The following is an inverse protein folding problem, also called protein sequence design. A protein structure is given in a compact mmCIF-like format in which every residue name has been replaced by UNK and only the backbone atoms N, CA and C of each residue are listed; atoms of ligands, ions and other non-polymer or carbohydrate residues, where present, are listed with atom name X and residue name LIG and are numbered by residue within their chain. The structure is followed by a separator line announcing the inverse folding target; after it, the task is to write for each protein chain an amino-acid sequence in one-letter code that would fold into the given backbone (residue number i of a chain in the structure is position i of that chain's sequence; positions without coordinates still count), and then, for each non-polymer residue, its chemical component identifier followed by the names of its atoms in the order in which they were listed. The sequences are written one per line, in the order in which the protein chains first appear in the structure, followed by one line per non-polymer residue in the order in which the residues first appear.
data_IF_884137738926
#
_entry.id   IF_884137738926
#
_cell.length_a   1.000
_cell.length_b   1.000
_cell.length_c   1.000
_cell.angle_alpha   90.00
_cell.angle_beta   90.00
_cell.angle_gamma   90.00
#
_symmetry.space_group_name_H-M   'P 1'
#
loop_
_entity.id
_entity.type
_entity.pdbx_description
1 polymer ?
#
# COMPACT_ATOMS: atom_id res chain seq x y z
N UNK A 1 17.69 -11.15 42.51
CA UNK A 1 17.34 -12.24 41.32
C UNK A 1 16.95 -10.95 39.91
N UNK A 2 17.68 -10.80 39.00
CA UNK A 2 17.76 -10.09 37.69
C UNK A 2 16.59 -10.75 36.88
N UNK A 3 15.17 -10.40 36.45
CA UNK A 3 14.62 -10.85 35.79
C UNK A 3 14.98 -10.43 34.03
N UNK A 4 15.31 -11.35 33.67
CA UNK A 4 15.43 -11.12 31.71
C UNK A 4 14.58 -10.44 31.27
N UNK A 5 14.70 -9.26 31.00
CA UNK A 5 13.32 -8.49 29.99
C UNK A 5 13.88 -9.89 29.11
N UNK A 6 12.82 -10.35 28.33
CA UNK A 6 13.38 -10.84 26.87
C UNK A 6 12.54 -10.32 26.30
N UNK A 7 13.80 -9.08 24.68
CA UNK A 7 13.16 -8.62 23.75
C UNK A 7 12.08 -9.28 23.52
N UNK A 8 10.89 -8.57 22.69
CA UNK A 8 10.10 -9.25 21.84
C UNK A 8 10.52 -9.40 20.65
N UNK A 9 10.12 -10.12 19.81
CA UNK A 9 10.90 -10.15 18.69
C UNK A 9 10.19 -9.68 17.72
N UNK A 10 10.47 -9.18 16.68
CA UNK A 10 10.18 -8.07 15.76
C UNK A 10 8.82 -8.95 15.12
N UNK A 11 8.40 -10.04 15.00
CA UNK A 11 7.22 -10.62 14.39
C UNK A 11 5.97 -10.01 15.57
N UNK A 12 6.27 -9.25 16.66
CA UNK A 12 5.68 -9.36 17.80
C UNK A 12 5.17 -7.80 17.32
N UNK A 13 6.28 -7.27 17.07
CA UNK A 13 6.10 -5.77 16.89
C UNK A 13 5.18 -5.55 15.45
N UNK A 14 5.25 -6.57 14.28
CA UNK A 14 4.27 -6.35 13.36
C UNK A 14 2.94 -6.91 13.79
N UNK A 15 2.82 -7.16 14.96
CA UNK A 15 1.69 -7.89 15.54
C UNK A 15 1.02 -6.61 16.11
N UNK A 16 1.86 -5.99 16.84
CA UNK A 16 1.41 -4.39 17.46
C UNK A 16 1.14 -3.62 16.55
N UNK A 17 1.77 -3.22 15.67
CA UNK A 17 1.41 -2.17 14.81
C UNK A 17 0.21 -2.48 13.96
N UNK A 18 -0.51 -3.63 13.60
CA UNK A 18 -1.55 -3.98 13.31
C UNK A 18 -2.83 -5.23 13.86
N UNK A 19 -2.66 -5.18 15.05
CA UNK A 19 -3.41 -6.01 16.05
C UNK A 19 -2.98 -5.90 17.41
N UNK A 20 -3.22 -4.23 17.47
CA UNK A 20 -3.46 -4.16 18.54
C UNK A 20 -5.12 -3.87 19.29
N UNK A 21 -5.43 -5.15 19.76
CA UNK A 21 -6.98 -5.67 20.19
C UNK A 21 -7.16 -7.04 20.74
N UNK A 22 -6.13 -7.50 21.73
CA UNK A 22 -6.15 -8.81 22.10
C UNK A 22 -6.00 -8.39 23.55
N UNK A 23 -6.59 -7.81 24.59
CA UNK A 23 -7.03 -7.61 26.02
C UNK A 23 -7.92 -6.79 26.24
N UNK A 24 -9.07 -7.56 26.09
CA UNK A 24 -10.25 -6.94 27.31
C UNK A 24 -11.06 -8.27 27.35
N UNK A 25 -10.41 -8.93 28.44
CA UNK A 25 -11.47 -9.56 29.01
C UNK A 25 -12.30 -9.77 29.46
N UNK A 26 -13.29 -10.76 29.29
CA UNK A 26 -14.30 -11.46 29.33
C UNK A 26 -15.42 -10.42 30.37
N UNK A 27 -16.33 -9.48 30.28
CA UNK A 27 -17.29 -9.21 31.31
C UNK A 27 -18.56 -9.75 30.83
N UNK A 28 -19.14 -10.49 31.45
CA UNK A 28 -20.86 -10.96 31.23
C UNK A 28 -21.52 -9.56 31.89
N UNK A 29 -22.09 -8.78 31.04
CA UNK A 29 -23.31 -7.90 31.11
C UNK A 29 -24.00 -7.41 29.69
N UNK A 30 -24.38 -8.00 28.81
CA UNK A 30 -25.13 -7.92 28.12
C UNK A 30 -26.55 -7.59 29.12
N UNK A 31 -27.46 -6.56 28.56
CA UNK A 31 -28.20 -5.60 29.12
C UNK A 31 -29.47 -6.24 28.06
N UNK A 32 -30.62 -6.96 28.40
CA UNK A 32 -31.76 -7.47 27.93
C UNK A 32 -32.50 -5.85 27.24
N UNK A 33 -32.41 -5.90 26.10
CA UNK A 33 -32.76 -5.23 25.42
C UNK A 33 -34.16 -6.24 25.15
N UNK A 34 -35.72 -5.41 25.83
CA UNK A 34 -36.81 -5.67 25.80
C UNK A 34 -37.47 -5.23 24.21
N UNK A 35 -37.18 -6.49 23.30
CA UNK A 35 -38.24 -5.65 21.90
C UNK A 35 -39.66 -5.53 22.07
N UNK A 36 -40.26 -4.34 21.77
CA UNK A 36 -41.69 -3.97 21.60
C UNK A 36 -42.16 -4.54 20.30
N UNK A 37 -42.92 -5.51 20.65
CA UNK A 37 -43.84 -6.27 19.85
C UNK A 37 -44.12 -5.81 18.42
N UNK A 38 -44.30 -4.33 17.76
CA UNK A 38 -45.31 -3.87 17.39
C UNK A 38 -44.79 -3.71 15.87
N UNK A 39 -44.18 -3.89 15.32
CA UNK A 39 -43.70 -3.33 13.92
C UNK A 39 -42.64 -4.04 13.20
N UNK A 40 -42.90 -5.12 12.73
CA UNK A 40 -42.26 -6.22 11.84
C UNK A 40 -42.07 -5.62 10.56
N UNK A 41 -40.99 -4.42 10.45
CA UNK A 41 -40.70 -4.34 8.82
C UNK A 41 -39.50 -5.09 8.75
N UNK A 42 -39.83 -6.44 8.09
CA UNK A 42 -38.55 -7.08 7.53
C UNK A 42 -37.40 -7.13 6.54
N UNK A 43 -36.63 -6.25 6.86
CA UNK A 43 -35.66 -6.29 6.83
C UNK A 43 -34.49 -7.08 5.99
N UNK A 44 -35.19 -7.84 4.53
CA UNK A 44 -34.54 -8.86 4.23
C UNK A 44 -32.97 -8.48 3.47
N UNK A 45 -32.27 -7.93 4.44
CA UNK A 45 -30.86 -7.26 3.75
C UNK A 45 -30.03 -8.89 3.57
N UNK A 46 -30.03 -9.56 1.98
CA UNK A 46 -29.46 -10.00 1.51
C UNK A 46 -28.01 -10.10 1.84
N UNK A 47 -27.22 -10.71 2.81
CA UNK A 47 -26.10 -10.49 3.02
C UNK A 47 -25.41 -11.48 1.34
N UNK A 48 -24.67 -10.38 0.66
CA UNK A 48 -24.31 -10.87 -1.04
C UNK A 48 -22.62 -11.48 -0.32
N UNK A 49 -22.62 -12.45 -0.27
CA UNK A 49 -20.99 -12.98 -0.11
C UNK A 49 -20.37 -12.43 -1.70
N UNK A 50 -19.75 -11.67 -1.43
CA UNK A 50 -19.02 -11.18 -2.43
C UNK A 50 -17.94 -11.91 -3.24
N UNK A 51 -17.97 -12.26 -4.56
CA UNK A 51 -17.21 -13.26 -5.26
C UNK A 51 -16.03 -12.66 -4.79
N UNK A 52 -14.45 -13.71 -4.23
CA UNK A 52 -13.69 -13.28 -4.04
C UNK A 52 -12.36 -13.00 -5.38
N UNK A 53 -11.78 -12.02 -5.56
CA UNK A 53 -11.24 -11.53 -6.84
C UNK A 53 -9.86 -10.70 -6.39
N UNK A 54 -8.81 -11.37 -7.26
CA UNK A 54 -7.56 -11.21 -7.03
C UNK A 54 -6.80 -9.65 -7.93
N UNK A 55 -7.08 -8.32 -7.33
CA UNK A 55 -6.39 -7.01 -8.09
C UNK A 55 -5.42 -7.60 -8.26
N UNK A 56 -4.20 -8.19 -7.95
CA UNK A 56 -2.44 -8.06 -8.35
C UNK A 56 -2.23 -9.19 -8.97
N UNK A 57 -1.32 -8.88 -9.35
CA UNK A 57 -0.22 -9.95 -9.82
C UNK A 57 0.84 -10.40 -9.29
N UNK A 58 1.99 -11.04 -9.69
CA UNK A 58 3.29 -11.86 -9.23
C UNK A 58 4.23 -10.40 -10.04
N UNK A 59 5.04 -9.71 -9.05
CA UNK A 59 5.70 -8.72 -9.76
C UNK A 59 5.07 -7.16 -9.26
N UNK A 60 4.25 -7.13 -8.87
CA UNK A 60 3.20 -5.76 -8.21
C UNK A 60 4.41 -5.74 -7.23
N UNK A 61 4.23 -4.17 -6.63
CA UNK A 61 4.67 -3.75 -5.52
C UNK A 61 3.65 -2.47 -4.99
N UNK A 62 4.07 -2.10 -3.63
CA UNK A 62 3.29 -0.97 -3.10
C UNK A 62 4.38 -0.33 -2.07
N UNK A 63 4.79 0.93 -2.22
CA UNK A 63 5.13 1.30 -0.94
C UNK A 63 4.32 2.18 -0.41
N UNK A 64 4.74 2.15 1.24
CA UNK A 64 3.98 3.33 2.54
C UNK A 64 4.72 3.35 3.13
N UNK A 65 4.47 5.00 3.67
CA UNK A 65 5.05 6.22 4.37
C UNK A 65 4.05 5.75 5.58
N UNK A 66 5.05 5.81 6.78
CA UNK A 66 3.91 5.76 7.79
C UNK A 66 4.53 7.45 8.57
N UNK A 67 3.70 7.77 9.07
CA UNK A 67 3.76 9.18 10.24
C UNK A 67 2.80 9.04 11.04
N UNK A 68 4.11 9.63 12.32
CA UNK A 68 3.33 9.91 13.54
C UNK A 68 2.66 11.11 14.31
N UNK A 69 1.85 11.39 14.27
CA UNK A 69 1.50 12.40 15.32
C UNK A 69 1.21 12.89 17.00
N UNK A 70 1.28 13.09 17.34
CA UNK A 70 1.31 13.24 18.96
C UNK A 70 1.77 13.78 20.24
N UNK A 71 1.96 14.20 21.57
CA UNK A 71 2.60 14.64 22.02
C UNK A 71 3.92 13.60 22.73
N UNK A 72 3.84 12.44 22.50
CA UNK A 72 4.74 11.84 22.95
C UNK A 72 5.78 11.15 21.64
N UNK A 73 7.10 10.93 21.57
CA UNK A 73 7.61 10.00 20.77
C UNK A 73 7.11 8.60 20.37
N UNK A 74 7.05 8.34 19.18
CA UNK A 74 6.75 7.00 18.65
C UNK A 74 7.87 6.03 19.40
N UNK A 75 7.71 4.89 19.52
CA UNK A 75 8.71 3.73 19.87
C UNK A 75 9.80 3.40 18.66
N UNK A 76 10.87 3.58 18.88
CA UNK A 76 11.86 3.70 17.83
C UNK A 76 12.05 2.04 16.56
N UNK A 77 11.53 1.32 17.12
CA UNK A 77 11.05 -0.37 16.72
C UNK A 77 9.88 0.06 15.41
N UNK A 78 9.27 0.67 15.32
CA UNK A 78 7.64 1.12 14.79
C UNK A 78 8.44 1.85 13.42
N UNK A 79 7.68 1.45 12.27
CA UNK A 79 8.03 1.77 10.90
C UNK A 79 8.16 3.13 10.39
N UNK A 80 8.98 3.38 9.84
CA UNK A 80 8.31 5.32 9.29
C UNK A 80 8.66 4.82 8.18
N UNK A 81 8.88 3.47 7.12
CA UNK A 81 8.24 3.07 6.23
C UNK A 81 8.30 1.25 5.56
N UNK A 82 7.13 1.23 4.73
CA UNK A 82 7.47 -0.41 4.25
C UNK A 82 7.18 -0.63 3.00
N UNK A 83 7.70 -1.56 2.23
CA UNK A 83 7.39 -2.20 1.16
C UNK A 83 6.39 -3.49 0.83
N UNK A 84 5.77 -3.91 0.22
CA UNK A 84 5.29 -4.53 -0.03
C UNK A 84 5.12 -5.47 -1.63
N UNK A 85 5.14 -6.47 -1.26
CA UNK A 85 5.83 -6.96 -3.21
C UNK A 85 5.13 -8.26 -3.17
N UNK A 86 4.45 -8.61 -4.22
CA UNK A 86 3.86 -9.49 -4.72
C UNK A 86 4.85 -10.36 -5.22
N UNK A 87 5.40 -11.53 -4.71
CA UNK A 87 5.95 -13.15 -5.36
C UNK A 87 5.40 -13.92 -6.00
N UNK A 88 3.81 -14.42 -5.88
CA UNK A 88 3.32 -15.15 -6.21
C UNK A 88 1.80 -15.09 -6.15
N UNK A 89 0.78 -15.54 -7.45
CA UNK A 89 -0.40 -15.60 -7.31
C UNK A 89 -0.84 -16.54 -7.52
N UNK A 90 -1.46 -17.33 -6.91
CA UNK A 90 -2.46 -18.77 -7.42
C UNK A 90 -4.01 -18.91 -6.57
N UNK A 91 -4.82 -18.41 -7.68
CA UNK A 91 -6.27 -18.78 -6.98
C UNK A 91 -6.38 -17.33 -6.31
N UNK A 92 -6.67 -17.93 -5.32
CA UNK A 92 -6.90 -17.02 -4.21
C UNK A 92 -5.93 -16.77 -2.96
N UNK A 93 -4.74 -17.35 -3.27
CA UNK A 93 -3.32 -16.96 -2.49
C UNK A 93 -2.41 -16.19 -3.15
N UNK A 94 -2.15 -15.60 -2.13
CA UNK A 94 -1.19 -14.73 -2.72
C UNK A 94 0.53 -14.62 -1.62
N UNK A 95 1.62 -14.70 -2.10
CA UNK A 95 2.17 -14.77 -1.81
C UNK A 95 3.10 -13.28 -1.57
N UNK A 96 3.41 -12.81 -0.74
CA UNK A 96 4.49 -11.69 -0.86
C UNK A 96 5.58 -11.45 0.45
N UNK A 97 6.46 -10.22 -0.22
CA UNK A 97 7.65 -9.95 0.38
C UNK A 97 6.90 -9.21 1.37
N UNK A 98 7.25 -8.59 2.63
CA UNK A 98 6.98 -7.17 3.20
C UNK A 98 8.82 -7.16 3.87
N UNK A 99 9.45 -5.52 3.25
CA UNK A 99 10.14 -5.37 4.14
C UNK A 99 10.03 -3.78 4.53
N UNK A 100 10.38 -3.28 5.80
CA UNK A 100 9.96 -2.30 6.57
C UNK A 100 11.93 -1.75 6.86
N UNK A 101 11.60 -0.54 7.11
CA UNK A 101 12.52 0.30 7.68
C UNK A 101 11.90 0.90 9.04
N UNK A 102 12.62 0.79 10.12
CA UNK A 102 11.42 1.28 11.54
C UNK A 102 12.67 2.67 11.85
N UNK A 103 12.40 3.22 12.70
CA UNK A 103 12.87 4.54 12.95
C UNK A 103 14.27 4.59 13.25
N UNK A 104 14.86 3.48 14.42
CA UNK A 104 15.80 3.35 14.38
C UNK A 104 16.90 3.24 13.44
N UNK A 105 16.46 2.94 11.83
CA UNK A 105 16.95 2.99 11.04
C UNK A 105 17.02 1.16 9.72
N UNK A 106 16.58 -0.01 11.32
CA UNK A 106 16.85 -1.09 10.76
C UNK A 106 16.46 -1.54 10.22
N UNK A 107 16.40 -2.52 8.86
CA UNK A 107 15.54 -3.15 8.15
C UNK A 107 15.49 -4.54 8.12
N UNK A 108 13.92 -5.16 7.96
CA UNK A 108 14.32 -6.20 8.22
C UNK A 108 12.87 -6.66 6.65
N UNK A 109 13.01 -8.22 6.72
CA UNK A 109 11.97 -8.51 5.25
C UNK A 109 11.17 -9.84 5.90
N UNK A 110 10.17 -9.93 5.42
CA UNK A 110 9.55 -11.46 5.38
C UNK A 110 8.74 -11.38 4.49
N UNK A 111 8.39 -13.07 4.73
CA UNK A 111 7.56 -13.77 3.33
C UNK A 111 6.76 -13.94 3.66
N UNK A 112 5.34 -14.20 3.07
CA UNK A 112 4.50 -15.22 3.83
C UNK A 112 3.69 -15.25 2.75
N UNK A 113 2.61 -16.20 2.64
CA UNK A 113 1.23 -16.87 1.78
C UNK A 113 0.31 -16.60 2.71
N UNK A 114 -0.94 -16.15 1.85
CA UNK A 114 -2.45 -15.86 2.90
C UNK A 114 -3.39 -15.70 1.28
N UNK A 115 -4.33 -16.41 1.85
CA UNK A 115 -5.69 -16.61 0.94
C UNK A 115 -7.26 -15.78 1.36
N UNK A 116 -7.46 -15.00 0.54
CA UNK A 116 -8.13 -13.97 1.02
C UNK A 116 -9.48 -14.65 0.64
N UNK A 117 -9.99 -16.00 0.35
CA UNK A 117 -10.93 -16.84 1.15
C UNK A 117 -11.07 -17.07 2.58
N UNK A 118 -10.33 -17.37 3.50
CA UNK A 118 -10.30 -17.49 4.96
C UNK A 118 -9.25 -16.46 5.39
N UNK A 119 -8.83 -15.59 4.84
CA UNK A 119 -8.34 -14.28 5.68
C UNK A 119 -7.47 -13.73 4.91
N UNK A 120 -7.37 -12.13 4.80
CA UNK A 120 -6.82 -11.22 4.46
C UNK A 120 -5.50 -10.37 4.69
N UNK A 121 -4.63 -10.40 4.48
CA UNK A 121 -2.93 -10.36 5.52
C UNK A 121 -3.20 -8.56 6.03
N UNK A 122 -2.97 -8.74 7.12
CA UNK A 122 -2.99 -7.36 7.71
C UNK A 122 -3.65 -6.13 7.17
N UNK A 123 -5.17 -5.88 6.44
CA UNK A 123 -5.41 -5.09 5.47
C UNK A 123 -4.59 -4.75 4.34
N UNK A 124 -3.62 -5.29 3.75
CA UNK A 124 -2.90 -4.64 2.87
C UNK A 124 -3.10 -5.24 1.44
N UNK A 125 -3.89 -6.43 1.23
CA UNK A 125 -5.08 -7.00 -0.22
C UNK A 125 -6.18 -7.31 0.46
N UNK A 126 -7.50 -6.49 0.00
CA UNK A 126 -8.49 -7.52 -0.16
C UNK A 126 -9.25 -7.76 -0.97
N UNK A 127 -10.29 -8.61 -1.22
CA UNK A 127 -10.77 -8.42 -2.73
C UNK A 127 -11.00 -7.72 -3.47
N UNK A 128 -10.95 -7.48 -4.70
CA UNK A 128 -10.95 -6.32 -5.52
C UNK A 128 -12.18 -6.00 -6.21
N UNK A 129 -12.57 -5.11 -6.26
CA UNK A 129 -14.16 -4.79 -7.01
C UNK A 129 -15.32 -4.51 -5.88
N UNK A 130 -14.98 -4.97 -4.21
CA UNK A 130 -15.96 -4.35 -3.51
C UNK A 130 -16.96 -3.24 -3.55
N UNK A 131 -18.22 -3.34 -3.21
CA UNK A 131 -19.04 -2.13 -3.12
C UNK A 131 -19.75 -2.03 -2.06
N UNK A 132 -20.80 -1.28 -1.80
CA UNK A 132 -21.44 -0.79 -0.60
C UNK A 132 -22.07 -2.07 -0.36
N UNK A 133 -22.44 -2.41 1.33
CA UNK A 133 -22.60 -3.31 2.11
C UNK A 133 -22.12 -4.93 1.78
N UNK A 134 -21.20 -4.78 1.04
CA UNK A 134 -19.99 -6.01 0.76
C UNK A 134 -19.33 -6.43 2.23
N UNK A 135 -19.35 -8.13 1.93
CA UNK A 135 -18.81 -8.52 3.38
C UNK A 135 -17.56 -9.33 2.89
N UNK A 136 -16.81 -9.05 3.58
CA UNK A 136 -14.64 -9.78 3.26
C UNK A 136 -14.65 -10.19 4.84
N UNK A 137 -13.51 -10.90 5.17
CA UNK A 137 -13.43 -12.12 6.49
C UNK A 137 -11.83 -11.37 6.58
N UNK A 138 -11.07 -10.87 7.84
CA UNK A 138 -10.47 -10.69 8.29
C UNK A 138 -10.11 -12.04 9.07
N UNK A 139 -8.90 -12.55 9.78
CA UNK A 139 -8.79 -13.59 10.75
C UNK A 139 -8.68 -12.39 12.31
N UNK A 140 -8.53 -11.60 12.27
CA UNK A 140 -8.30 -10.62 13.92
C UNK A 140 -9.44 -9.95 13.96
N UNK A 141 -10.51 -9.58 12.72
CA UNK A 141 -11.72 -8.49 13.26
C UNK A 141 -12.65 -9.15 13.03
N UNK A 142 -12.97 -10.43 12.24
CA UNK A 142 -14.17 -11.30 11.82
C UNK A 142 -14.84 -10.89 10.55
N UNK A 143 -15.71 -10.56 10.24
CA UNK A 143 -16.70 -9.92 9.21
C UNK A 143 -16.44 -8.55 9.20
N UNK A 144 -15.90 -7.92 7.84
CA UNK A 144 -15.73 -6.53 7.66
C UNK A 144 -16.56 -6.69 6.44
N UNK A 145 -17.42 -5.19 6.84
CA UNK A 145 -18.41 -4.37 6.05
C UNK A 145 -18.03 -3.16 5.41
N UNK A 146 -18.13 -3.02 3.97
CA UNK A 146 -17.51 -1.87 3.46
C UNK A 146 -18.78 -0.89 3.54
N UNK A 147 -18.67 0.27 3.99
CA UNK A 147 -19.60 1.28 4.65
C UNK A 147 -19.28 2.62 3.20
N UNK A 148 -18.29 2.33 2.41
CA UNK A 148 -18.82 3.12 1.31
C UNK A 148 -17.87 3.58 -0.21
N UNK A 149 -17.90 4.27 -0.55
CA UNK A 149 -16.65 4.84 -1.46
C UNK A 149 -16.52 5.73 -2.08
N UNK A 150 -15.28 6.92 -2.39
CA UNK A 150 -14.90 7.97 -2.46
C UNK A 150 -13.72 7.90 -3.56
N UNK A 151 -13.84 9.39 -4.23
CA UNK A 151 -12.92 9.33 -5.08
C UNK A 151 -11.73 10.29 -4.40
N UNK A 152 -10.05 9.76 -4.46
CA UNK A 152 -9.07 10.70 -4.07
C UNK A 152 -7.79 10.42 -4.67
N UNK A 153 -6.72 11.32 -4.57
CA UNK A 153 -5.41 10.97 -5.45
C UNK A 153 -4.63 10.38 -4.56
N UNK A 154 -4.03 9.07 -5.28
CA UNK A 154 -2.90 8.29 -4.48
C UNK A 154 -1.98 8.13 -5.50
N UNK A 155 -0.71 8.13 -4.78
CA UNK A 155 0.57 8.20 -5.45
C UNK A 155 0.65 8.90 -6.58
N UNK A 156 -0.14 10.32 -7.04
CA UNK A 156 -0.69 10.80 -8.26
C UNK A 156 -1.46 10.64 -8.92
N UNK A 157 -2.25 10.15 -8.78
CA UNK A 157 -2.78 9.11 -9.80
C UNK A 157 -4.53 9.42 -8.84
N UNK A 158 -5.81 9.69 -9.12
CA UNK A 158 -7.16 9.64 -9.19
C UNK A 158 -7.63 8.37 -9.27
N UNK A 159 -8.13 7.67 -8.16
CA UNK A 159 -8.64 6.64 -7.63
C UNK A 159 -9.91 6.58 -6.63
N UNK A 160 -10.98 5.52 -7.08
CA UNK A 160 -12.09 4.97 -6.39
C UNK A 160 -11.49 4.46 -5.43
N UNK A 161 -11.64 4.41 -4.16
CA UNK A 161 -11.56 3.71 -3.11
C UNK A 161 -12.91 3.13 -2.67
N UNK A 162 -13.08 2.36 -1.84
CA UNK A 162 -14.07 1.99 -0.94
C UNK A 162 -13.26 1.74 0.35
N UNK A 163 -14.29 2.05 1.45
CA UNK A 163 -13.80 2.38 2.81
C UNK A 163 -14.47 1.47 3.98
N UNK A 164 -13.79 1.14 5.01
CA UNK A 164 -14.20 0.17 6.36
C UNK A 164 -14.33 0.66 7.40
N UNK A 165 -15.00 0.77 8.28
CA UNK A 165 -14.84 1.12 9.79
C UNK A 165 -15.38 0.16 10.70
N UNK A 166 -14.08 -0.28 11.60
CA UNK A 166 -13.81 -1.37 12.52
C UNK A 166 -12.96 -0.51 13.27
N UNK A 167 -13.09 -0.73 14.71
CA UNK A 167 -11.94 -0.92 15.85
C UNK A 167 -11.75 0.94 16.05
N UNK A 168 -12.96 1.06 15.60
CA UNK A 168 -12.57 2.85 15.55
C UNK A 168 -12.04 3.55 14.77
N UNK A 169 -11.05 2.78 13.32
CA UNK A 169 -10.64 2.71 12.40
C UNK A 169 -11.02 3.18 11.25
N UNK A 170 -10.80 3.97 10.42
CA UNK A 170 -10.93 3.53 8.96
C UNK A 170 -10.13 3.61 8.26
N UNK A 171 -10.13 2.29 7.20
CA UNK A 171 -9.15 1.82 6.25
C UNK A 171 -9.87 2.65 5.19
N UNK A 172 -8.99 2.08 3.93
CA UNK A 172 -9.42 2.61 2.53
C UNK A 172 -8.21 1.93 1.54
N UNK A 173 -9.21 0.86 0.69
CA UNK A 173 -8.63 0.58 0.02
C UNK A 173 -9.34 0.71 -1.73
N UNK A 174 -8.45 0.66 -2.50
CA UNK A 174 -8.48 0.74 -4.32
C UNK A 174 -9.75 0.06 -4.56
N UNK A 175 -10.67 0.30 -5.37
CA UNK A 175 -11.31 -0.46 -5.76
C UNK A 175 -11.03 -1.62 -7.10
N UNK A 176 -10.38 -1.14 -7.68
CA UNK A 176 -10.61 -2.10 -8.69
C UNK A 176 -9.12 -3.09 -8.39
N UNK A 177 -7.90 -3.15 -7.46
CA UNK A 177 -7.43 -3.65 -7.26
C UNK A 177 -7.02 -4.70 -5.49
N UNK A 178 -8.24 -3.51 -4.79
CA UNK A 178 -8.09 -4.24 -3.41
C UNK A 178 -6.68 -4.15 -2.67
N UNK A 179 -5.80 -3.02 -3.32
CA UNK A 179 -4.50 -2.76 -2.21
C UNK A 179 -4.99 -1.79 -1.09
N UNK A 180 -4.85 -2.04 -0.02
CA UNK A 180 -4.93 -0.65 0.76
C UNK A 180 -4.02 0.66 0.43
N UNK A 181 -4.48 1.67 0.90
CA UNK A 181 -4.34 2.95 0.29
C UNK A 181 -3.82 4.31 1.41
N UNK A 182 -4.92 3.68 2.48
CA UNK A 182 -4.50 4.59 3.93
C UNK A 182 -5.53 4.05 4.81
N UNK A 183 -4.82 4.67 6.17
CA UNK A 183 -5.70 4.59 7.58
C UNK A 183 -4.94 5.50 8.31
N UNK A 184 -5.69 6.28 9.05
CA UNK A 184 -5.43 6.75 10.54
C UNK A 184 -6.07 6.22 11.36
N UNK A 185 -4.91 5.73 12.99
CA UNK A 185 -5.52 4.83 14.18
C UNK A 185 -4.44 5.66 15.10
N UNK A 186 -5.02 5.29 15.84
CA UNK A 186 -4.50 5.97 17.90
C UNK A 186 -4.40 4.95 18.05
N UNK A 187 -2.98 5.31 18.74
CA UNK A 187 -2.04 3.68 19.36
C UNK A 187 -2.86 3.97 20.69
N UNK A 188 -3.56 3.02 21.34
CA UNK A 188 -4.28 3.05 22.38
C UNK A 188 -3.07 3.12 23.90
N UNK A 189 -1.75 2.80 23.69
CA UNK A 189 -0.67 2.82 24.55
C UNK A 189 0.13 4.40 24.70
N UNK A 190 0.16 5.26 24.07
CA UNK A 190 1.17 6.67 23.89
C UNK A 190 0.07 7.73 23.07
N UNK A 191 -1.21 7.77 22.75
CA UNK A 191 -1.55 8.86 22.69
C UNK A 191 -1.17 9.28 20.86
N UNK A 192 -0.50 8.10 20.44
CA UNK A 192 0.10 8.69 18.79
C UNK A 192 -0.86 8.00 17.96
N UNK A 193 -1.07 8.63 17.24
CA UNK A 193 -1.82 8.57 15.67
C UNK A 193 -1.10 8.32 14.93
N UNK A 194 -1.39 7.42 14.01
CA UNK A 194 -0.36 6.64 13.21
C UNK A 194 -1.15 7.10 11.92
N UNK A 195 -0.52 7.00 10.91
CA UNK A 195 -1.12 7.87 9.39
C UNK A 195 -0.11 6.82 8.78
N UNK A 196 -1.01 5.70 7.87
CA UNK A 196 0.11 5.04 6.65
C UNK A 196 -0.96 5.67 5.51
N UNK A 197 -0.01 5.56 4.73
CA UNK A 197 -0.37 6.24 3.23
C UNK A 197 0.64 5.83 1.95
N UNK A 198 -0.44 5.28 1.19
CA UNK A 198 0.16 5.03 -0.40
C UNK A 198 1.54 5.83 -1.14
N UNK A 199 2.74 5.66 -0.72
CA UNK A 199 3.48 6.69 -1.44
C UNK A 199 3.86 6.32 -2.97
N UNK A 200 4.14 4.81 -3.32
CA UNK A 200 4.14 4.65 -4.82
C UNK A 200 3.61 3.38 -4.89
N UNK A 201 3.33 2.60 -6.26
CA UNK A 201 3.26 1.45 -6.33
C UNK A 201 3.38 1.22 -8.02
N UNK A 202 3.54 -0.05 -8.77
CA UNK A 202 3.81 -0.12 -9.75
C UNK A 202 2.13 -0.84 -10.34
N UNK A 203 1.21 -0.78 -9.92
CA UNK A 203 0.15 -1.42 -10.22
C UNK A 203 -0.67 -0.15 -11.07
N UNK A 204 -0.51 1.34 -10.59
CA UNK A 204 -1.14 2.17 -11.92
C UNK A 204 -0.48 3.01 -12.72
N UNK A 205 1.10 2.60 -13.01
CA UNK A 205 2.14 3.06 -14.08
C UNK A 205 1.05 2.24 -15.42
N UNK A 206 1.17 2.93 -15.95
CA UNK A 206 0.80 2.79 -17.59
C UNK A 206 1.79 3.12 -18.01
N UNK A 207 2.05 1.74 -18.77
CA UNK A 207 3.77 1.70 -19.41
C UNK A 207 3.53 2.60 -20.83
N UNK A 208 2.41 3.22 -20.68
CA UNK A 208 2.01 4.21 -21.99
C UNK A 208 2.18 5.83 -21.46
N UNK A 209 2.25 6.43 -20.12
CA UNK A 209 2.44 7.76 -19.49
C UNK A 209 3.79 7.51 -18.98
N UNK A 210 4.58 6.54 -19.25
CA UNK A 210 5.63 6.76 -18.78
C UNK A 210 6.39 7.82 -19.22
N UNK A 211 7.01 8.78 -18.05
CA UNK A 211 7.55 9.68 -18.11
C UNK A 211 8.10 9.94 -19.57
N UNK A 212 8.01 10.27 -20.49
CA UNK A 212 8.82 10.04 -22.35
C UNK A 212 10.19 9.84 -21.15
N UNK A 213 10.93 8.60 -21.35
CA UNK A 213 11.92 8.50 -21.55
C UNK A 213 13.12 9.67 -21.70
N UNK A 214 12.77 10.91 -20.90
CA UNK A 214 13.54 11.91 -21.52
C UNK A 214 15.17 11.49 -21.20
N UNK A 215 15.34 10.72 -20.48
CA UNK A 215 17.01 10.29 -20.34
C UNK A 215 17.79 9.42 -21.41
N UNK A 216 16.62 8.59 -22.15
CA UNK A 216 17.07 7.94 -23.36
C UNK A 216 16.96 9.15 -24.15
N UNK A 217 16.04 9.92 -24.31
CA UNK A 217 15.64 11.02 -24.94
C UNK A 217 17.07 12.24 -24.96
N UNK A 218 17.88 12.07 -24.03
CA UNK A 218 19.01 12.79 -23.50
C UNK A 218 19.84 12.18 -24.40
N UNK A 219 20.48 10.79 -23.66
CA UNK A 219 21.21 9.73 -24.85
C UNK A 219 21.47 10.03 -26.47
N UNK A 220 19.88 10.32 -26.99
CA UNK A 220 19.27 10.23 -28.33
C UNK A 220 19.75 12.07 -28.88
N UNK A 221 19.62 12.77 -28.09
CA UNK A 221 19.71 14.19 -28.32
C UNK A 221 21.11 14.33 -28.27
N UNK A 222 22.24 14.08 -27.03
CA UNK A 222 23.69 13.89 -27.44
C UNK A 222 24.09 13.03 -28.54
N UNK A 223 24.11 12.32 -28.94
CA UNK A 223 24.10 11.72 -30.11
C UNK A 223 24.37 12.00 -31.55
N UNK A 224 22.43 13.02 -31.15
CA UNK A 224 22.70 14.13 -32.50
C UNK A 224 23.98 15.06 -32.51
N UNK A 225 24.04 15.63 -31.20
CA UNK A 225 24.60 16.79 -31.56
C UNK A 225 26.40 16.26 -31.66
N UNK A 226 26.73 15.59 -31.63
CA UNK A 226 28.06 14.82 -31.40
C UNK A 226 27.88 14.63 -33.49
N UNK A 227 26.73 14.20 -34.01
CA UNK A 227 27.07 13.60 -35.56
C UNK A 227 27.05 15.41 -36.07
N UNK A 228 26.49 16.45 -35.78
CA UNK A 228 26.43 17.94 -36.01
C UNK A 228 27.42 18.18 -35.98
N UNK A 229 28.62 18.16 -35.07
CA UNK A 229 29.50 18.64 -34.75
C UNK A 229 30.83 18.38 -35.87
N UNK A 230 30.52 16.59 -36.24
CA UNK A 230 31.83 16.13 -36.78
C UNK A 230 31.13 16.92 -38.64
N UNK A 231 30.04 16.88 -38.57
CA UNK A 231 29.85 17.04 -39.70
C UNK A 231 30.48 18.47 -40.14
N UNK A 232 29.96 19.31 -39.18
CA UNK A 232 30.53 20.75 -39.27
C UNK A 232 32.09 20.69 -39.52
N UNK A 233 32.73 19.93 -38.69
CA UNK A 233 34.22 19.65 -38.77
C UNK A 233 34.94 19.29 -40.11
N UNK A 234 34.04 18.25 -40.62
CA UNK A 234 34.55 17.88 -42.09
C UNK A 234 34.23 18.72 -42.99
N UNK A 235 33.52 19.58 -43.07
CA UNK A 235 33.18 21.05 -43.36
C UNK A 235 33.99 21.64 -43.21
N UNK A 236 34.58 22.48 -42.78
CA UNK A 236 35.34 23.36 -42.34
C UNK A 236 37.10 22.49 -42.65
N UNK A 237 37.17 21.75 -42.25
CA UNK A 237 38.73 20.67 -42.58
C UNK A 237 38.91 20.63 -44.37
N UNK A 238 37.44 20.19 -45.13
CA UNK A 238 37.70 20.21 -46.46
C UNK A 238 37.78 21.76 -46.97
N UNK A 239 37.12 22.90 -46.75
CA UNK A 239 37.24 24.36 -46.93
C UNK A 239 38.93 24.65 -46.58
N UNK A 240 39.33 24.27 -45.77
CA UNK A 240 40.74 24.43 -45.18
C UNK A 240 41.51 24.30 -46.37
N UNK A 241 41.35 22.98 -46.60
CA UNK A 241 42.23 21.98 -47.35
C UNK A 241 42.42 22.72 -49.23
N UNK A 242 41.05 23.05 -49.00
CA UNK A 242 40.75 23.71 -50.66
C UNK A 242 41.63 25.68 -50.74
N UNK A 243 41.17 25.68 -49.75
CA UNK A 243 42.22 27.18 -49.75
C UNK A 243 43.74 27.30 -49.48
N UNK A 244 43.77 26.35 -48.91
CA UNK A 244 45.52 26.07 -48.55
C UNK A 244 45.92 25.63 -50.59
N UNK A 245 45.06 24.65 -51.56
CA UNK A 245 46.09 24.48 -52.78
C UNK A 245 45.54 25.54 -53.84
N UNK A 246 45.02 26.67 -53.41
CA UNK A 246 44.62 28.02 -54.33
C UNK A 246 45.95 29.12 -53.99
N UNK A 247 46.97 28.95 -52.88
CA UNK A 247 47.70 29.85 -52.64
C UNK A 247 49.03 29.44 -52.90
N UNK A 248 49.42 28.76 -54.00
CA UNK A 248 50.10 28.12 -54.25
C UNK A 248 50.35 27.99 -55.96
#
# INVERSE_FOLDING_TARGET
MRTRVTKPSLAAVLVLVLATTALISASPAVQALTLDTTNKVALTGSTVNANVTVGVKAGDWMEYNVTYMGASDPPQEFPNWFRFRITDVQDTNITAEMTFEALDGQISTHSNTYDLKIGVLNLLVVPAGLTYADIFYHQDHGNITIAGTESATYAGITRVAFYAIFDEKEVNWDKATGIFLQSEQVLNETDVAQKVTLSATSLWYDPSTAPDNSELDQMVFYAKVIVVIAVVAIIAFLLLRTLKKRGK
#
